data_IF_595266848879
#
_entry.id   IF_595266848879
#
_cell.length_a   1.000
_cell.length_b   1.000
_cell.length_c   1.000
_cell.angle_alpha   90.00
_cell.angle_beta   90.00
_cell.angle_gamma   90.00
#
_symmetry.space_group_name_H-M   'P 1'
#
loop_
_entity.id
_entity.type
_entity.pdbx_description
1 polymer ?
#
# COMPACT_ATOMS: atom_id res chain seq x y z
N UNK A 1 -20.00 -1.88 -13.88
CA UNK A 1 -19.25 -0.99 -12.44
C UNK A 1 -18.68 -1.91 -11.29
N UNK A 2 -19.68 -2.72 -10.81
CA UNK A 2 -19.41 -4.06 -9.97
C UNK A 2 -18.10 -5.06 -10.42
N UNK A 3 -18.11 -4.95 -11.57
CA UNK A 3 -16.68 -6.25 -11.96
C UNK A 3 -15.30 -5.55 -11.37
N UNK A 4 -15.59 -4.08 -12.17
CA UNK A 4 -14.16 -3.54 -12.12
C UNK A 4 -13.95 -3.50 -10.81
N UNK A 5 -14.45 -2.54 -9.94
CA UNK A 5 -14.47 -2.85 -8.92
C UNK A 5 -13.72 -4.11 -7.89
N UNK A 6 -14.39 -4.98 -8.00
CA UNK A 6 -13.48 -6.50 -7.92
C UNK A 6 -12.46 -6.57 -8.58
N UNK A 7 -12.58 -6.87 -9.57
CA UNK A 7 -11.20 -6.65 -10.11
C UNK A 7 -9.90 -5.91 -9.60
N UNK A 8 -10.03 -4.73 -9.13
CA UNK A 8 -9.20 -3.64 -8.82
C UNK A 8 -8.47 -4.04 -7.46
N UNK A 9 -10.15 -4.38 -6.71
CA UNK A 9 -9.54 -5.20 -5.37
C UNK A 9 -9.01 -6.23 -5.52
N UNK A 10 -9.11 -7.59 -6.12
CA UNK A 10 -8.44 -8.38 -6.46
C UNK A 10 -6.93 -8.19 -6.85
N UNK A 11 -6.30 -7.46 -7.56
CA UNK A 11 -5.77 -6.53 -8.18
C UNK A 11 -4.26 -6.29 -6.63
N UNK A 12 -5.34 -5.60 -6.33
CA UNK A 12 -4.67 -4.92 -4.60
C UNK A 12 -4.12 -6.20 -3.73
N UNK A 13 -5.21 -7.54 -3.31
CA UNK A 13 -4.65 -8.33 -2.63
C UNK A 13 -3.58 -8.95 -3.54
N UNK A 14 -3.71 -9.63 -4.73
CA UNK A 14 -2.07 -9.84 -5.24
C UNK A 14 -1.02 -9.18 -5.05
N UNK A 15 -0.91 -7.96 -5.21
CA UNK A 15 0.22 -6.99 -5.09
C UNK A 15 0.53 -6.94 -3.12
N UNK A 16 -0.64 -6.69 -2.73
CA UNK A 16 -0.17 -7.01 -0.51
C UNK A 16 0.58 -8.55 -0.37
N UNK A 17 0.10 -9.41 -1.05
CA UNK A 17 0.53 -10.53 -1.20
C UNK A 17 1.90 -10.97 -1.85
N UNK A 18 2.66 -10.42 -2.90
CA UNK A 18 3.34 -10.61 -3.28
C UNK A 18 5.11 -10.47 -2.39
N UNK A 19 5.16 -9.47 -1.81
CA UNK A 19 6.07 -9.43 -0.98
C UNK A 19 6.26 -10.30 -0.02
N UNK A 20 5.29 -10.62 1.13
CA UNK A 20 5.57 -11.30 1.93
C UNK A 20 5.84 -13.21 1.06
N UNK A 21 5.12 -12.79 0.15
CA UNK A 21 5.44 -14.44 -0.80
C UNK A 21 6.94 -14.28 -0.92
N UNK A 22 7.51 -13.53 -1.93
CA UNK A 22 8.67 -13.64 -2.22
C UNK A 22 9.66 -13.20 -1.38
N UNK A 23 9.74 -12.46 -0.79
CA UNK A 23 10.48 -12.08 0.41
C UNK A 23 10.16 -11.68 1.86
N UNK A 24 9.93 -13.01 2.44
CA UNK A 24 9.27 -12.81 4.00
C UNK A 24 9.82 -12.13 5.21
N UNK A 25 11.50 -12.32 4.69
CA UNK A 25 12.48 -11.98 5.63
C UNK A 25 12.45 -10.36 5.82
N UNK A 26 12.63 -9.90 4.58
CA UNK A 26 12.86 -8.51 4.30
C UNK A 26 11.21 -7.51 4.69
N UNK A 27 10.30 -8.53 4.44
CA UNK A 27 9.12 -8.07 4.63
C UNK A 27 8.47 -7.81 6.52
N UNK A 28 9.45 -8.41 6.96
CA UNK A 28 9.67 -8.52 8.68
C UNK A 28 10.05 -7.37 8.96
N UNK A 29 11.15 -7.40 8.42
CA UNK A 29 12.21 -6.28 8.49
C UNK A 29 11.19 -4.91 8.68
N UNK A 30 10.64 -4.72 7.34
CA UNK A 30 10.25 -3.79 6.81
C UNK A 30 8.97 -3.07 8.54
N UNK A 31 8.51 -4.69 8.66
CA UNK A 31 7.24 -4.10 9.24
C UNK A 31 7.93 -3.87 10.82
N UNK A 32 8.67 -4.51 11.23
CA UNK A 32 9.61 -3.93 12.51
C UNK A 32 9.82 -2.90 12.68
N UNK A 33 10.45 -1.87 11.58
CA UNK A 33 10.69 -0.67 11.71
C UNK A 33 9.52 0.60 10.97
N UNK A 34 8.30 -0.13 10.86
CA UNK A 34 6.93 0.55 10.68
C UNK A 34 6.37 0.78 12.04
N UNK A 35 6.72 -0.47 12.62
CA UNK A 35 6.02 -0.09 14.51
C UNK A 35 6.68 0.49 14.97
N UNK A 36 8.39 0.58 14.96
CA UNK A 36 8.73 1.81 15.95
C UNK A 36 8.72 3.38 15.37
N UNK A 37 7.89 3.75 14.49
CA UNK A 37 7.46 4.95 13.75
C UNK A 37 6.09 5.32 14.90
N UNK A 38 6.61 6.58 15.34
CA UNK A 38 5.18 7.44 16.09
C UNK A 38 4.16 7.28 15.36
N UNK A 39 2.79 7.76 16.21
CA UNK A 39 1.61 7.77 15.17
C UNK A 39 2.21 8.57 14.24
N UNK A 40 2.31 9.87 14.47
CA UNK A 40 2.70 11.06 13.74
C UNK A 40 2.78 10.61 12.30
N UNK A 41 4.60 9.80 12.35
CA UNK A 41 4.79 9.68 11.36
C UNK A 41 4.37 8.47 10.32
N UNK A 42 3.98 7.41 10.90
CA UNK A 42 2.75 6.86 10.32
C UNK A 42 1.67 7.23 9.38
N UNK A 43 0.51 8.47 10.17
CA UNK A 43 -0.20 9.21 9.64
C UNK A 43 0.48 9.92 8.26
N UNK A 44 1.44 10.57 8.42
CA UNK A 44 2.33 11.34 7.53
C UNK A 44 2.91 10.62 6.09
N UNK A 45 3.30 9.14 6.43
CA UNK A 45 3.69 8.14 5.48
C UNK A 45 2.17 7.91 4.72
N UNK A 46 1.27 7.92 5.47
CA UNK A 46 -0.36 7.60 4.89
C UNK A 46 -0.90 8.85 3.91
N UNK A 47 -0.52 9.61 4.57
CA UNK A 47 -1.00 11.11 3.96
C UNK A 47 -0.75 11.51 2.67
N UNK A 48 1.18 11.17 2.55
CA UNK A 48 1.78 11.01 1.61
C UNK A 48 1.42 9.70 0.13
N UNK A 49 1.19 8.89 1.09
CA UNK A 49 1.04 7.91 -0.34
C UNK A 49 -0.69 8.11 -0.83
N UNK A 50 -1.45 8.86 -0.22
CA UNK A 50 -3.41 8.72 -0.39
C UNK A 50 -2.33 10.32 -1.42
N UNK A 51 -2.22 11.61 -1.24
CA UNK A 51 -1.77 12.38 -1.90
C UNK A 51 -1.39 11.98 -3.41
N UNK A 52 -0.07 10.90 -2.82
CA UNK A 52 0.26 10.22 -4.31
C UNK A 52 -0.79 10.03 -5.34
N UNK A 53 -1.17 8.36 -4.41
CA UNK A 53 -2.79 8.34 -5.16
C UNK A 53 -3.24 9.00 -6.22
N UNK A 54 -3.93 10.53 -5.24
CA UNK A 54 -4.99 11.48 -6.10
C UNK A 54 -4.29 11.94 -7.18
N UNK A 55 -3.34 12.55 -6.74
CA UNK A 55 -2.10 12.91 -8.23
C UNK A 55 -2.10 12.00 -9.35
N UNK A 56 -2.14 10.68 -9.49
CA UNK A 56 -2.02 9.54 -10.13
C UNK A 56 -3.50 9.58 -10.75
N UNK A 57 -4.27 9.48 -9.89
CA UNK A 57 -5.49 9.47 -10.50
C UNK A 57 -5.76 10.64 -11.20
N UNK A 58 -5.50 11.73 -10.87
CA UNK A 58 -5.96 13.35 -11.78
C UNK A 58 -5.39 13.45 -12.84
N UNK A 59 -4.02 12.59 -13.04
CA UNK A 59 -3.39 12.31 -14.47
C UNK A 59 -3.83 11.45 -15.25
N UNK A 60 -3.86 10.06 -15.01
CA UNK A 60 -4.53 8.77 -15.56
C UNK A 60 -6.07 8.91 -15.74
N UNK A 61 -6.95 9.42 -15.16
CA UNK A 61 -8.45 10.00 -15.26
C UNK A 61 -8.28 10.78 -16.56
#
# INVERSE_FOLDING_TARGET
MSTSLLLAFALMLVLEGVVPFLAPKAWRETFRRLIQFSDGQVRFLGLTSMLVGLILLMIFR
#
